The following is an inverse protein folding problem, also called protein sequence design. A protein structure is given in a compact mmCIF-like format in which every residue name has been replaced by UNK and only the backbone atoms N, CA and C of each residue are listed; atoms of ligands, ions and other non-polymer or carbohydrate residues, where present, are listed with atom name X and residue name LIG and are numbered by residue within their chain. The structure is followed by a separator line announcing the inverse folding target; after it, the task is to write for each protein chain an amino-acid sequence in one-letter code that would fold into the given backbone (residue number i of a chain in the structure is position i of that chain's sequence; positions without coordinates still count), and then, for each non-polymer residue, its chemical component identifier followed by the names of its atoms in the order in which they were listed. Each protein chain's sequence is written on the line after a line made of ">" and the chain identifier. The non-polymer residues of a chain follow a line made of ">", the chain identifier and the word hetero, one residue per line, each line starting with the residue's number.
data_IF_846216788229
#
_entry.id   IF_846216788229
#
_cell.length_a   1.000
_cell.length_b   1.000
_cell.length_c   1.000
_cell.angle_alpha   90.00
_cell.angle_beta   90.00
_cell.angle_gamma   90.00
#
_symmetry.space_group_name_H-M   'P 1'
#
loop_
_entity.id
_entity.type
_entity.pdbx_description
1 polymer ?
#
# COMPACT_ATOMS: atom_id res chain seq x y z
N UNK A 1 5.33 -5.86 26.90
CA UNK A 1 4.05 -5.15 27.49
C UNK A 1 2.36 -5.11 27.22
N UNK A 2 1.94 -6.14 27.61
CA UNK A 2 0.31 -6.26 26.84
C UNK A 2 -0.42 -4.21 27.52
N UNK A 3 -1.03 -3.78 26.30
CA UNK A 3 -1.40 -2.66 26.57
C UNK A 3 -3.08 -2.59 26.72
N UNK A 4 -4.07 -1.97 26.46
CA UNK A 4 -5.15 -1.40 26.67
C UNK A 4 -6.15 -1.72 25.50
N UNK A 5 -4.95 -1.81 24.07
CA UNK A 5 -5.39 -1.72 22.85
C UNK A 5 -5.60 -3.05 22.58
N UNK A 6 -4.15 -4.06 23.21
CA UNK A 6 -4.28 -5.00 23.10
C UNK A 6 -5.17 -6.17 23.61
N UNK A 7 -5.76 -5.77 24.64
CA UNK A 7 -6.61 -6.21 25.46
C UNK A 7 -8.04 -6.23 24.94
N UNK A 8 -8.24 -5.02 24.19
CA UNK A 8 -9.42 -4.52 23.33
C UNK A 8 -9.86 -5.59 22.00
N UNK A 9 -8.82 -5.54 21.52
CA UNK A 9 -8.61 -6.12 20.18
C UNK A 9 -8.91 -7.95 20.65
N UNK A 10 -8.77 -8.53 21.42
CA UNK A 10 -8.68 -10.05 22.35
C UNK A 10 -10.21 -10.05 22.19
N UNK A 11 -10.96 -8.94 23.48
CA UNK A 11 -12.24 -9.00 23.31
C UNK A 11 -13.41 -8.87 22.62
N UNK A 12 -12.49 -8.04 21.51
CA UNK A 12 -13.80 -8.14 20.54
C UNK A 12 -13.88 -9.04 19.05
N UNK A 13 -12.56 -9.61 19.46
CA UNK A 13 -12.40 -10.65 18.39
C UNK A 13 -13.14 -12.21 18.82
N UNK A 14 -13.26 -12.43 20.37
CA UNK A 14 -13.90 -13.47 21.35
C UNK A 14 -14.94 -13.33 21.13
N UNK A 15 -15.75 -12.10 20.47
CA UNK A 15 -17.31 -11.81 20.21
C UNK A 15 -18.63 -12.31 21.64
N UNK A 16 -17.45 -12.80 23.09
CA UNK A 16 -18.61 -13.08 24.17
C UNK A 16 -17.65 -12.58 25.57
N UNK A 17 -18.08 -12.29 26.20
CA UNK A 17 -17.79 -11.67 27.61
C UNK A 17 -16.70 -12.63 28.12
N UNK A 18 -15.49 -11.77 28.42
CA UNK A 18 -14.14 -12.25 28.97
C UNK A 18 -13.99 -11.64 30.54
N UNK A 19 -13.47 -12.78 31.70
CA UNK A 19 -13.19 -12.50 32.68
C UNK A 19 -11.97 -11.85 32.74
N UNK A 20 -11.61 -11.13 33.66
CA UNK A 20 -9.86 -10.40 33.77
C UNK A 20 -8.62 -11.95 34.37
N UNK A 21 -9.32 -12.86 34.10
CA UNK A 21 -8.40 -13.96 34.55
C UNK A 21 -8.27 -14.42 33.02
N UNK A 22 -9.63 -14.52 32.45
CA UNK A 22 -9.02 -15.22 31.04
C UNK A 22 -8.62 -14.22 30.12
N UNK A 23 -8.38 -13.22 29.87
CA UNK A 23 -7.73 -12.13 29.44
C UNK A 23 -5.91 -12.11 29.57
N UNK A 24 -5.92 -12.70 31.07
CA UNK A 24 -4.32 -12.89 31.41
C UNK A 24 -4.17 -14.08 30.62
N UNK A 25 -4.85 -15.20 30.58
CA UNK A 25 -4.28 -16.21 30.29
C UNK A 25 -3.93 -16.50 28.71
N UNK A 26 -5.29 -15.58 28.28
CA UNK A 26 -4.57 -15.60 26.62
C UNK A 26 -3.85 -14.81 26.09
N UNK A 27 -2.97 -13.76 26.98
CA UNK A 27 -1.65 -13.37 27.01
C UNK A 27 -0.27 -14.37 27.43
N UNK A 28 -0.76 -15.43 27.92
CA UNK A 28 -0.07 -15.96 28.63
C UNK A 28 0.99 -15.37 29.48
N UNK A 29 0.08 -14.48 30.58
CA UNK A 29 0.61 -14.04 31.85
C UNK A 29 0.49 -14.53 32.86
N UNK A 30 1.13 -14.22 34.04
CA UNK A 30 0.65 -14.59 35.22
C UNK A 30 -0.17 -14.19 35.91
N UNK A 31 -0.51 -14.98 37.00
CA UNK A 31 -1.64 -14.34 38.22
C UNK A 31 -1.26 -12.92 38.28
N UNK A 32 0.13 -12.81 38.55
CA UNK A 32 0.40 -11.09 39.11
C UNK A 32 -0.21 -10.21 38.16
N UNK A 33 0.04 -10.31 36.81
CA UNK A 33 -0.76 -9.63 36.06
C UNK A 33 -2.43 -9.16 36.04
N UNK A 34 -3.10 -9.85 36.91
CA UNK A 34 -4.68 -9.81 36.93
C UNK A 34 -4.90 -8.06 37.15
N UNK A 35 -4.35 -7.32 38.20
CA UNK A 35 -4.98 -5.99 38.74
C UNK A 35 -4.27 -5.28 37.60
N UNK A 36 -3.45 -5.45 36.95
CA UNK A 36 -2.84 -4.51 35.56
C UNK A 36 -4.27 -4.96 34.58
N UNK A 37 -4.11 -5.97 34.14
CA UNK A 37 -5.70 -5.99 33.37
C UNK A 37 -6.63 -5.83 33.70
N UNK A 38 -6.98 -6.06 34.82
CA UNK A 38 -8.15 -5.56 35.36
C UNK A 38 -8.33 -3.95 35.57
N UNK A 39 -7.28 -3.55 35.53
CA UNK A 39 -7.63 -1.89 35.82
C UNK A 39 -7.61 -1.27 33.91
N UNK A 40 -7.05 -2.01 33.44
CA UNK A 40 -6.99 -1.86 31.76
C UNK A 40 -8.44 -2.00 31.16
N UNK A 41 -9.12 -3.00 31.54
CA UNK A 41 -10.47 -3.40 31.06
C UNK A 41 -11.55 -2.18 31.62
N UNK A 42 -11.22 -1.76 33.33
CA UNK A 42 -12.10 -0.52 33.89
C UNK A 42 -11.85 0.71 32.68
N UNK A 43 -10.78 0.92 32.36
CA UNK A 43 -10.08 2.12 31.68
C UNK A 43 -11.21 1.91 30.15
N UNK A 44 -10.90 0.60 29.70
CA UNK A 44 -12.03 0.50 28.36
C UNK A 44 -13.55 0.80 28.53
N UNK A 45 -13.96 0.46 29.73
CA UNK A 45 -15.03 0.85 30.41
C UNK A 45 -15.17 1.99 30.13
N UNK A 46 -14.42 2.83 31.02
CA UNK A 46 -14.79 4.35 30.93
C UNK A 46 -14.37 5.08 29.46
N UNK A 47 -13.79 4.41 28.86
CA UNK A 47 -13.56 5.44 27.04
C UNK A 47 -14.34 4.99 26.51
N UNK A 48 -15.94 4.09 26.94
CA UNK A 48 -17.29 3.23 26.26
C UNK A 48 -16.71 2.62 25.22
N UNK A 49 -15.84 1.72 25.25
CA UNK A 49 -15.43 0.67 24.01
C UNK A 49 -15.69 -0.76 24.63
N UNK A 50 -15.60 -0.86 26.00
CA UNK A 50 -16.31 -2.48 26.38
C UNK A 50 -17.28 -1.89 27.69
N UNK A 51 -18.40 -2.98 28.04
CA UNK A 51 -19.45 -2.83 28.65
C UNK A 51 -19.26 -3.78 29.57
N UNK A 52 -19.56 -3.86 31.36
CA UNK A 52 -19.23 -5.04 32.54
C UNK A 52 -20.81 -5.35 32.64
N UNK A 53 -20.67 -6.90 32.58
CA UNK A 53 -21.66 -7.52 32.50
C UNK A 53 -21.84 -8.89 34.03
N UNK A 54 -22.50 -9.41 34.22
CA UNK A 54 -22.44 -10.48 34.83
C UNK A 54 -21.67 -12.03 34.88
N UNK A 55 -20.76 -12.08 33.39
CA UNK A 55 -20.51 -13.16 32.92
C UNK A 55 -19.09 -12.30 32.38
N UNK A 56 -18.65 -11.05 32.56
CA UNK A 56 -16.95 -10.71 32.15
C UNK A 56 -17.49 -9.07 31.46
N UNK A 57 -16.47 -8.39 30.85
CA UNK A 57 -16.25 -7.73 30.53
C UNK A 57 -16.50 -8.41 28.54
N UNK A 58 -17.30 -7.31 27.91
CA UNK A 58 -17.70 -7.53 26.78
C UNK A 58 -17.34 -6.17 25.68
N UNK A 59 -17.26 -6.22 24.38
CA UNK A 59 -17.51 -5.03 23.61
C UNK A 59 -19.00 -4.44 23.66
N UNK A 60 -18.83 -2.65 24.07
CA UNK A 60 -19.86 -1.90 23.68
C UNK A 60 -19.82 -1.51 22.28
N UNK A 61 -20.85 -1.89 21.30
CA UNK A 61 -20.75 -2.30 20.09
C UNK A 61 -21.33 -0.58 19.44
N UNK A 62 -20.29 0.31 19.72
CA UNK A 62 -20.57 1.59 19.48
C UNK A 62 -19.30 1.96 17.94
N UNK A 63 -19.97 3.07 17.32
CA UNK A 63 -19.67 3.57 16.09
C UNK A 63 -17.82 4.10 16.62
N UNK A 64 -17.54 4.30 17.74
CA UNK A 64 -16.41 4.46 18.31
C UNK A 64 -15.51 3.16 18.90
N UNK A 65 -15.70 2.13 19.27
CA UNK A 65 -15.26 0.66 19.33
C UNK A 65 -15.18 0.16 17.44
N UNK A 66 -16.47 0.19 16.83
CA UNK A 66 -15.86 -0.14 15.34
C UNK A 66 -15.00 0.37 14.71
N UNK A 67 -14.57 2.04 14.75
CA UNK A 67 -13.53 2.81 14.34
C UNK A 67 -11.98 2.25 14.73
N UNK A 68 -12.09 2.21 16.31
CA UNK A 68 -11.07 1.56 16.63
C UNK A 68 -10.57 -0.32 16.74
N UNK A 69 -11.48 -0.83 16.19
CA UNK A 69 -11.50 -2.19 15.69
C UNK A 69 -10.84 -2.22 14.14
N UNK A 70 -11.60 -1.32 13.29
CA UNK A 70 -10.81 -1.05 11.88
C UNK A 70 -9.88 -0.68 11.61
N UNK A 71 -9.44 0.02 12.79
CA UNK A 71 -7.62 0.77 13.15
C UNK A 71 -6.95 -0.03 12.81
N UNK A 72 -6.70 -1.40 14.23
CA UNK A 72 -6.43 -2.13 14.82
C UNK A 72 -6.03 -3.05 13.70
N UNK A 73 -7.20 -3.58 13.25
CA UNK A 73 -7.01 -5.02 11.85
C UNK A 73 -6.42 -3.70 10.70
N UNK A 74 -6.50 -2.80 10.13
CA UNK A 74 -5.62 -2.00 9.32
C UNK A 74 -4.29 -2.36 9.27
N UNK A 75 -3.71 -1.86 10.52
CA UNK A 75 -2.22 -1.77 11.17
C UNK A 75 -1.98 -3.38 11.31
N UNK A 76 -2.65 -4.13 11.83
CA UNK A 76 -2.48 -5.51 12.00
C UNK A 76 -1.70 -6.18 10.44
N UNK A 77 -2.96 -6.16 9.50
CA UNK A 77 -2.79 -6.33 8.33
C UNK A 77 -1.45 -5.79 7.40
N UNK A 78 -1.03 -4.46 7.73
CA UNK A 78 -0.06 -3.56 6.91
C UNK A 78 0.92 -4.09 7.92
N UNK A 79 1.20 -4.81 9.21
CA UNK A 79 2.86 -4.90 9.88
C UNK A 79 2.87 -3.37 11.01
N UNK A 80 2.15 -2.42 10.43
CA UNK A 80 2.23 -1.11 11.40
C UNK A 80 1.50 -1.73 12.99
N UNK A 81 2.40 -1.27 13.76
CA UNK A 81 2.55 -1.43 15.31
C UNK A 81 0.97 0.23 16.05
N UNK A 82 -0.27 -0.30 16.16
CA UNK A 82 -1.07 0.14 16.38
C UNK A 82 -0.85 1.33 17.61
N UNK A 83 -0.10 0.43 18.42
CA UNK A 83 0.10 0.84 20.23
C UNK A 83 0.92 2.50 19.77
N UNK A 84 1.92 3.24 18.55
CA UNK A 84 2.27 4.07 18.50
C UNK A 84 1.00 4.99 17.35
N UNK A 85 0.28 4.46 16.55
CA UNK A 85 -0.29 5.53 16.41
C UNK A 85 -1.66 5.73 17.54
N UNK A 86 -2.35 5.22 18.27
CA UNK A 86 -3.09 4.80 19.24
C UNK A 86 -2.94 6.10 20.62
N UNK A 87 -1.92 6.86 20.04
CA UNK A 87 -1.74 8.47 21.21
C UNK A 87 -2.43 9.26 20.70
N UNK A 88 -2.87 10.47 21.94
CA UNK A 88 -4.00 11.21 22.10
C UNK A 88 -3.25 13.02 21.38
N UNK A 89 -1.63 12.43 21.69
CA UNK A 89 -0.74 13.85 21.37
C UNK A 89 -0.40 13.75 19.88
N UNK A 90 0.12 12.40 19.54
CA UNK A 90 0.42 12.04 18.29
C UNK A 90 -1.27 12.17 17.24
N UNK A 91 -1.77 12.03 17.70
CA UNK A 91 -3.68 12.20 16.74
C UNK A 91 -3.51 14.25 16.73
N UNK A 92 -3.15 14.73 17.75
CA UNK A 92 -2.91 16.25 17.70
C UNK A 92 -2.58 17.07 17.20
N UNK A 93 -1.03 16.19 17.21
CA UNK A 93 0.18 16.15 16.06
C UNK A 93 -0.66 16.39 14.38
N UNK A 94 -0.92 15.38 14.08
CA UNK A 94 -1.80 14.63 13.25
C UNK A 94 -2.78 16.12 12.53
N UNK A 95 -3.72 16.24 13.14
CA UNK A 95 -4.91 17.25 12.94
C UNK A 95 -4.33 18.45 12.49
N UNK A 96 -3.11 19.12 13.18
CA UNK A 96 -2.07 20.50 12.57
C UNK A 96 -1.27 19.98 11.20
N UNK A 97 -0.84 18.76 11.50
CA UNK A 97 0.22 18.17 10.32
C UNK A 97 -0.63 18.26 9.00
N UNK A 98 -1.52 18.15 8.95
CA UNK A 98 -2.56 17.41 7.76
C UNK A 98 -3.57 18.77 7.15
N UNK A 99 -3.05 19.56 7.82
CA UNK A 99 -3.78 20.91 7.54
C UNK A 99 -2.82 21.41 6.66
N UNK A 100 -1.92 21.00 6.22
CA UNK A 100 -0.70 21.64 5.73
C UNK A 100 -0.25 20.83 4.96
N UNK A 101 0.01 21.19 3.12
CA UNK A 101 0.47 20.36 2.20
C UNK A 101 2.19 19.84 1.93
N UNK A 102 3.08 20.54 2.59
CA UNK A 102 4.54 20.28 3.40
C UNK A 102 4.57 21.05 4.93
N UNK A 103 5.08 20.16 5.85
CA UNK A 103 5.00 20.74 6.76
C UNK A 103 6.67 20.56 7.12
N UNK A 104 7.01 21.29 8.08
CA UNK A 104 8.01 21.91 9.16
C UNK A 104 7.89 21.73 10.53
N UNK A 105 8.99 21.65 11.21
CA UNK A 105 8.67 21.49 12.56
C UNK A 105 7.89 22.89 13.21
N UNK A 106 7.84 23.74 12.83
CA UNK A 106 7.13 25.35 13.32
C UNK A 106 6.22 24.77 12.71
N UNK A 107 5.35 24.47 12.08
CA UNK A 107 4.05 24.15 11.49
C UNK A 107 2.89 23.58 12.36
N UNK A 108 3.47 22.21 13.44
CA UNK A 108 2.55 22.03 14.54
C UNK A 108 2.99 22.28 15.90
N UNK A 109 3.41 22.99 16.57
CA UNK A 109 3.90 23.27 17.54
C UNK A 109 4.04 22.73 18.83
N UNK A 110 4.70 21.24 18.12
CA UNK A 110 5.29 20.30 18.27
C UNK A 110 6.80 20.39 18.70
N UNK A 111 7.33 19.90 20.10
CA UNK A 111 8.95 19.55 20.08
C UNK A 111 9.45 19.08 19.51
N UNK A 112 10.87 19.65 18.89
CA UNK A 112 11.71 19.18 18.27
C UNK A 112 12.08 17.83 18.03
N UNK A 113 12.11 16.89 19.15
CA UNK A 113 12.51 15.72 19.51
C UNK A 113 10.85 14.81 19.38
N UNK A 114 9.81 15.55 19.75
CA UNK A 114 8.76 14.69 19.68
C UNK A 114 8.36 14.53 18.33
N UNK A 115 8.41 15.86 16.99
CA UNK A 115 8.11 15.90 16.01
C UNK A 115 8.89 14.91 15.62
N UNK A 116 10.38 14.75 15.21
CA UNK A 116 11.73 13.62 14.87
C UNK A 116 11.12 12.67 15.01
N UNK A 117 10.48 11.99 16.68
CA UNK A 117 9.81 10.75 16.80
C UNK A 117 8.68 10.25 15.81
N UNK A 118 7.99 11.45 16.02
CA UNK A 118 6.36 11.12 14.80
C UNK A 118 6.73 10.89 13.44
N UNK A 119 7.93 11.55 12.89
CA UNK A 119 8.15 11.77 11.66
C UNK A 119 8.67 10.12 11.70
N UNK A 120 9.63 10.03 12.30
CA UNK A 120 10.24 8.43 12.49
C UNK A 120 9.23 7.01 12.30
N UNK A 121 8.24 7.34 12.77
CA UNK A 121 6.93 6.36 13.53
C UNK A 121 6.63 6.54 11.75
N UNK A 122 5.66 7.70 11.07
CA UNK A 122 4.81 7.67 9.92
C UNK A 122 6.04 7.32 9.10
N UNK A 123 7.31 7.29 8.87
CA UNK A 123 8.51 6.93 7.94
C UNK A 123 8.86 5.59 7.59
N UNK A 124 8.56 4.81 8.98
CA UNK A 124 8.59 3.46 9.25
C UNK A 124 7.12 2.74 8.69
N UNK A 125 6.67 3.33 8.55
CA UNK A 125 5.09 2.77 8.07
C UNK A 125 4.68 3.00 6.50
N UNK A 126 5.51 4.20 5.88
CA UNK A 126 4.99 4.82 4.35
C UNK A 126 3.66 5.68 4.52
N UNK A 127 3.43 6.50 5.51
CA UNK A 127 2.78 7.28 5.81
C UNK A 127 3.43 9.02 5.53
N UNK A 128 4.61 8.59 4.89
CA UNK A 128 5.33 10.28 4.95
C UNK A 128 6.21 10.34 3.24
N UNK A 129 5.98 11.26 3.06
CA UNK A 129 7.29 11.44 2.13
C UNK A 129 8.23 12.95 2.36
N UNK A 130 9.26 12.32 2.98
CA UNK A 130 10.49 13.47 3.21
C UNK A 130 10.95 14.11 1.71
N UNK A 131 10.37 15.24 2.21
CA UNK A 131 11.08 15.67 0.70
C UNK A 131 12.49 16.21 0.74
N UNK A 132 12.53 17.44 1.87
CA UNK A 132 14.01 17.70 1.98
C UNK A 132 14.55 17.36 3.36
N UNK A 133 15.91 17.26 3.86
CA UNK A 133 16.59 16.99 5.19
C UNK A 133 16.86 18.38 5.78
N UNK A 134 17.78 19.31 5.04
CA UNK A 134 17.77 20.31 5.63
C UNK A 134 17.17 21.73 4.45
N UNK A 135 16.61 22.51 4.87
CA UNK A 135 15.37 22.37 6.27
C UNK A 135 14.57 20.85 6.06
N UNK A 136 14.40 20.43 7.16
CA UNK A 136 13.26 19.38 7.01
C UNK A 136 11.91 19.89 6.36
N UNK A 137 11.87 19.17 5.56
CA UNK A 137 10.52 19.59 4.91
C UNK A 137 9.69 17.92 4.76
N UNK A 138 8.24 17.76 4.62
CA UNK A 138 7.93 16.69 4.65
C UNK A 138 5.96 16.26 4.11
N UNK A 139 5.31 15.82 3.76
CA UNK A 139 4.58 15.65 3.27
C UNK A 139 3.60 14.52 3.95
N UNK A 140 3.13 14.78 4.56
CA UNK A 140 2.11 13.57 5.44
C UNK A 140 1.25 13.21 4.28
N UNK A 141 0.94 11.49 3.94
CA UNK A 141 -0.19 11.30 3.00
C UNK A 141 -1.55 10.89 3.67
N UNK A 142 -2.30 11.62 3.42
CA UNK A 142 -4.00 11.60 3.70
C UNK A 142 -4.64 10.32 3.11
N UNK A 143 -4.63 9.54 4.35
CA UNK A 143 -5.39 7.99 3.88
C UNK A 143 -6.49 7.76 5.01
N UNK A 144 -7.21 6.18 4.36
CA UNK A 144 -8.23 6.03 5.70
C UNK A 144 -7.65 5.61 7.13
N UNK A 145 -6.65 5.16 7.11
CA UNK A 145 -5.82 4.97 8.44
C UNK A 145 -5.66 6.07 9.72
N UNK A 146 -5.23 7.43 9.09
CA UNK A 146 -4.81 8.47 9.71
C UNK A 146 -6.23 9.22 9.72
N UNK A 147 -7.20 9.24 8.62
CA UNK A 147 -8.73 10.21 8.88
C UNK A 147 -9.61 9.07 9.96
N UNK A 148 -9.58 7.93 10.06
CA UNK A 148 -10.11 6.70 11.06
C UNK A 148 -9.14 7.54 12.92
N UNK A 149 -8.08 7.40 12.43
CA UNK A 149 -7.36 7.76 14.02
C UNK A 149 -7.73 9.02 14.43
N UNK A 150 -8.18 10.40 13.26
CA UNK A 150 -8.50 11.23 13.61
C UNK A 150 -9.84 11.54 14.36
N UNK A 151 -10.66 10.80 13.33
CA UNK A 151 -12.37 10.59 14.21
C UNK A 151 -12.04 9.80 15.29
N UNK A 152 -11.50 8.89 15.59
CA UNK A 152 -11.20 8.30 16.86
C UNK A 152 -11.59 8.47 18.09
N UNK A 153 -9.67 9.99 18.28
CA UNK A 153 -10.15 10.75 18.58
C UNK A 153 -10.74 12.39 18.84
N UNK A 154 -11.79 12.34 18.15
CA UNK A 154 -12.69 13.27 18.06
C UNK A 154 -12.45 14.98 17.52
N UNK A 155 -10.90 14.79 16.24
CA UNK A 155 -10.63 15.43 15.09
C UNK A 155 -11.64 15.41 14.08
N UNK A 156 -11.83 16.79 13.96
CA UNK A 156 -12.80 17.01 12.60
C UNK A 156 -11.28 17.47 11.28
N UNK A 157 -11.31 16.91 10.52
CA UNK A 157 -10.55 17.58 9.21
C UNK A 157 -10.82 17.34 7.86
N UNK A 158 -10.35 18.87 7.35
CA UNK A 158 -11.05 19.02 6.13
C UNK A 158 -10.21 18.35 4.87
N UNK A 159 -10.31 17.62 3.72
CA UNK A 159 -9.47 17.21 3.01
C UNK A 159 -9.07 18.52 2.26
N UNK A 160 -7.56 18.90 2.20
CA UNK A 160 -6.89 20.20 1.35
C UNK A 160 -7.12 19.64 -0.12
N UNK A 161 -6.56 20.67 -1.07
CA UNK A 161 -7.33 20.38 -2.71
C UNK A 161 -5.43 20.59 -2.31
N UNK A 162 -5.17 19.32 -2.89
CA UNK A 162 -3.53 19.19 -3.14
C UNK A 162 -3.49 20.38 -4.46
N UNK A 163 -2.37 21.07 -4.11
CA UNK A 163 -1.86 22.33 -5.28
C UNK A 163 -1.07 20.80 -6.72
N UNK A 164 -0.82 21.24 -7.34
CA UNK A 164 -0.45 20.51 -8.51
C UNK A 164 1.01 20.70 -8.51
N UNK A 165 2.06 20.18 -7.24
CA UNK A 165 3.03 20.46 -7.15
C UNK A 165 3.93 19.12 -7.82
N UNK A 166 5.19 19.62 -8.48
CA UNK A 166 5.59 18.76 -9.39
C UNK A 166 6.98 18.65 -8.66
N UNK A 167 7.34 16.91 -8.43
CA UNK A 167 8.05 16.30 -8.00
C UNK A 167 9.76 16.03 -8.80
N UNK A 168 9.34 16.69 -10.38
CA UNK A 168 10.58 16.26 -11.44
C UNK A 168 12.10 16.16 -10.73
N UNK A 169 12.04 17.69 -10.14
CA UNK A 169 13.79 17.90 -10.29
C UNK A 169 13.76 17.55 -9.00
N UNK A 170 13.32 17.09 -7.96
CA UNK A 170 13.62 15.80 -6.65
C UNK A 170 14.17 13.97 -7.45
N UNK A 171 13.24 13.78 -8.10
CA UNK A 171 12.97 12.60 -8.77
C UNK A 171 14.51 12.45 -9.54
N UNK A 172 14.60 13.29 -10.42
CA UNK A 172 15.83 13.33 -11.15
C UNK A 172 17.53 13.45 -10.27
N UNK A 173 17.18 13.94 -9.25
CA UNK A 173 18.46 14.27 -8.47
C UNK A 173 18.23 12.82 -7.66
N UNK A 174 17.49 12.06 -6.88
CA UNK A 174 17.45 10.84 -6.30
C UNK A 174 17.91 9.51 -7.49
N UNK A 175 17.56 9.49 -8.56
CA UNK A 175 17.61 8.76 -10.07
C UNK A 175 19.31 8.89 -10.07
N UNK A 176 19.61 9.96 -10.12
CA UNK A 176 21.45 10.40 -10.05
C UNK A 176 22.17 9.97 -9.05
N UNK A 177 21.54 9.73 -7.95
CA UNK A 177 22.35 9.30 -6.60
C UNK A 177 22.17 7.61 -7.11
N UNK A 178 20.95 7.29 -6.98
CA UNK A 178 20.73 5.77 -7.25
C UNK A 178 21.29 5.37 -8.43
N UNK A 179 21.61 5.67 -9.42
CA UNK A 179 22.29 5.10 -10.63
C UNK A 179 23.73 5.22 -10.13
N UNK A 180 24.35 6.00 -9.28
CA UNK A 180 25.44 6.13 -8.63
C UNK A 180 26.00 5.02 -8.05
N UNK A 181 24.78 5.06 -6.59
CA UNK A 181 25.27 3.94 -5.27
C UNK A 181 24.96 2.57 -6.22
N UNK A 182 23.95 2.59 -6.65
CA UNK A 182 23.63 1.11 -7.46
C UNK A 182 25.10 0.24 -7.81
N UNK A 183 25.63 0.78 -9.05
CA UNK A 183 26.83 0.94 -9.51
C UNK A 183 28.22 0.98 -8.81
N UNK A 184 28.09 0.71 -7.17
CA UNK A 184 28.93 0.80 -6.18
C UNK A 184 29.07 -0.52 -5.50
N UNK A 185 27.68 -1.07 -5.17
CA UNK A 185 27.00 -2.32 -4.80
C UNK A 185 25.63 -2.52 -5.46
N UNK A 186 26.23 -3.57 -6.50
CA UNK A 186 24.66 -4.13 -7.03
C UNK A 186 24.58 -5.05 -5.97
N UNK A 187 25.23 -6.26 -5.22
CA UNK A 187 24.89 -7.24 -4.45
C UNK A 187 23.84 -6.45 -3.33
N UNK A 188 24.20 -5.68 -2.63
CA UNK A 188 23.39 -5.11 -1.63
C UNK A 188 22.52 -4.23 -2.57
N UNK A 189 22.43 -3.90 -3.33
CA UNK A 189 21.46 -3.49 -4.19
C UNK A 189 20.15 -4.53 -4.47
N UNK A 190 20.60 -5.78 -5.14
CA UNK A 190 19.29 -7.10 -4.88
C UNK A 190 18.98 -7.41 -3.92
N UNK A 191 20.16 -7.15 -2.86
CA UNK A 191 19.61 -7.69 -1.60
C UNK A 191 18.00 -6.88 -0.81
N UNK A 192 18.39 -5.24 -1.29
CA UNK A 192 16.82 -4.55 -0.78
C UNK A 192 15.85 -4.64 -1.80
N UNK A 193 16.04 -4.51 -2.89
CA UNK A 193 15.06 -4.47 -4.20
C UNK A 193 14.03 -5.75 -3.65
N UNK A 194 14.79 -6.76 -3.26
CA UNK A 194 13.81 -8.21 -2.54
C UNK A 194 13.00 -7.43 -1.97
N UNK A 195 13.26 -7.14 -0.74
CA UNK A 195 12.16 -6.74 0.49
C UNK A 195 11.22 -5.68 -0.26
N UNK A 196 11.18 -4.89 -1.25
CA UNK A 196 10.38 -4.19 -2.10
C UNK A 196 9.77 -4.82 -2.41
N UNK A 197 10.19 -5.79 -3.51
CA UNK A 197 9.34 -6.96 -4.32
C UNK A 197 8.42 -7.24 -3.82
N UNK A 198 8.81 -8.20 -2.39
CA UNK A 198 7.68 -8.40 -1.49
C UNK A 198 6.61 -7.55 -1.17
N UNK A 199 7.37 -6.43 -0.90
CA UNK A 199 6.16 -5.26 -0.28
C UNK A 199 5.07 -5.24 -1.70
N UNK A 200 5.73 -4.80 -2.29
CA UNK A 200 4.96 -4.59 -3.75
C UNK A 200 3.82 -5.51 -4.12
N UNK A 201 4.18 -7.24 -4.29
CA UNK A 201 3.34 -8.15 -4.50
C UNK A 201 2.42 -8.22 -2.91
N UNK A 202 2.46 -8.13 -1.96
CA UNK A 202 1.75 -7.94 -0.83
C UNK A 202 0.72 -6.40 -1.10
N UNK A 203 0.91 -5.05 -1.52
CA UNK A 203 0.46 -3.86 -1.65
C UNK A 203 -0.76 -4.52 -2.92
N UNK A 204 0.10 -5.09 -4.25
CA UNK A 204 -1.07 -5.15 -5.21
C UNK A 204 -2.33 -6.50 -4.97
N UNK A 205 -1.75 -7.04 -4.10
CA UNK A 205 -2.97 -8.42 -3.86
C UNK A 205 -3.30 -7.95 -2.58
N UNK A 206 -3.03 -7.43 -1.76
CA UNK A 206 -4.13 -6.34 -0.95
C UNK A 206 -5.00 -5.52 -1.28
N UNK A 207 -4.91 -4.74 -2.16
CA UNK A 207 -5.49 -3.94 -3.48
C UNK A 207 -6.70 -4.76 -3.66
N UNK A 208 -6.50 -5.80 -4.42
CA UNK A 208 -7.87 -6.99 -4.92
C UNK A 208 -8.27 -7.70 -3.62
N UNK A 209 -7.79 -7.37 -2.47
CA UNK A 209 -8.87 -8.32 -1.80
C UNK A 209 -8.29 -9.44 -0.89
N UNK A 210 -6.80 -10.08 -1.34
CA UNK A 210 -6.26 -10.92 -0.62
C UNK A 210 -6.00 -11.10 1.08
N UNK A 211 -6.45 -11.33 1.84
CA UNK A 211 -6.36 -11.12 2.84
C UNK A 211 -5.39 -11.63 3.47
N UNK A 212 -4.11 -12.43 3.19
CA UNK A 212 -2.60 -12.36 3.74
C UNK A 212 -2.09 -11.11 4.11
N UNK A 213 -1.65 -11.33 5.19
CA UNK A 213 -1.12 -9.76 6.19
C UNK A 213 0.33 -9.47 5.06
N UNK A 214 1.07 -8.50 5.80
CA UNK A 214 2.52 -8.21 4.92
C UNK A 214 3.39 -9.53 5.56
N UNK A 215 3.49 -9.73 7.15
CA UNK A 215 3.78 -10.51 7.63
C UNK A 215 4.17 -11.91 7.07
N UNK A 216 2.97 -12.30 6.97
CA UNK A 216 2.96 -13.69 6.21
C UNK A 216 3.54 -13.78 5.04
N UNK A 217 3.25 -12.67 4.12
CA UNK A 217 4.13 -12.44 2.34
C UNK A 217 5.11 -12.84 2.54
N UNK A 218 5.92 -12.05 3.73
CA UNK A 218 7.12 -12.19 4.34
C UNK A 218 7.67 -14.02 4.36
N UNK A 219 6.91 -14.43 5.44
CA UNK A 219 7.26 -16.04 5.87
C UNK A 219 7.16 -17.01 4.14
N UNK A 220 6.15 -16.62 3.47
CA UNK A 220 5.76 -17.25 2.33
C UNK A 220 6.92 -17.23 1.43
N UNK A 221 7.45 -16.19 0.98
CA UNK A 221 7.82 -15.64 0.24
C UNK A 221 9.64 -15.43 0.30
N UNK A 222 10.05 -15.21 1.56
CA UNK A 222 11.09 -15.39 1.99
C UNK A 222 11.90 -16.62 2.63
N UNK A 223 10.91 -16.52 3.59
CA UNK A 223 11.40 -18.30 4.82
C UNK A 223 10.83 -19.24 3.90
N UNK A 224 10.00 -19.50 3.13
CA UNK A 224 9.57 -20.36 2.34
C UNK A 224 8.50 -21.32 3.70
N UNK A 225 8.10 -20.85 4.46
CA UNK A 225 7.26 -21.37 5.47
C UNK A 225 5.60 -20.69 5.00
N UNK A 226 4.49 -21.85 5.03
CA UNK A 226 3.26 -21.19 4.62
C UNK A 226 2.53 -21.35 6.52
N UNK A 227 2.21 -20.41 6.95
CA UNK A 227 1.39 -20.70 8.33
C UNK A 227 0.06 -21.60 8.23
N UNK A 228 0.20 -21.99 8.97
CA UNK A 228 -1.27 -23.14 9.11
C UNK A 228 -2.78 -22.60 8.54
N UNK A 229 -2.83 -21.49 8.99
CA UNK A 229 -4.55 -20.70 8.98
C UNK A 229 -4.85 -20.20 7.84
N UNK A 230 -3.73 -20.10 6.89
CA UNK A 230 -4.05 -19.62 5.25
C UNK A 230 -4.94 -20.52 4.57
N UNK A 231 -5.55 -19.99 3.32
CA UNK A 231 -6.40 -20.62 2.34
C UNK A 231 -4.87 -20.94 1.59
N UNK A 232 -4.98 -22.40 1.23
CA UNK A 232 -4.03 -23.00 0.21
C UNK A 232 -4.53 -21.60 -1.18
N UNK A 233 -5.73 -21.28 -2.07
CA UNK A 233 -5.91 -20.24 -2.78
C UNK A 233 -5.17 -19.26 -2.82
N UNK A 234 -5.70 -18.13 -1.23
CA UNK A 234 -4.95 -17.23 -0.56
C UNK A 234 -3.23 -16.99 -1.18
N UNK A 235 -2.24 -17.78 -0.48
CA UNK A 235 -1.34 -18.46 -0.66
C UNK A 235 -1.24 -18.78 -1.97
N UNK A 236 -1.50 -19.25 -2.91
CA UNK A 236 -1.23 -19.60 -4.56
C UNK A 236 -1.51 -18.08 -5.51
N UNK A 237 -2.19 -17.35 -4.84
CA UNK A 237 -2.18 -15.72 -5.56
C UNK A 237 -1.01 -15.13 -5.05
N UNK A 238 -0.21 -15.33 -4.02
CA UNK A 238 1.17 -14.62 -3.55
C UNK A 238 2.07 -15.23 -4.39
N UNK A 239 2.41 -16.62 -4.36
CA UNK A 239 3.39 -17.03 -5.26
C UNK A 239 2.94 -17.07 -6.74
N UNK A 240 1.82 -16.88 -7.20
CA UNK A 240 1.84 -16.65 -8.62
C UNK A 240 2.24 -15.19 -8.80
N UNK A 241 1.82 -14.84 -8.28
CA UNK A 241 2.57 -13.24 -8.61
C UNK A 241 3.49 -13.07 -8.55
N UNK A 242 4.47 -13.42 -8.05
CA UNK A 242 6.10 -13.58 -7.84
C UNK A 242 6.16 -13.82 -8.75
N UNK A 243 6.06 -15.28 -9.55
CA UNK A 243 6.19 -15.68 -10.75
C UNK A 243 6.22 -14.72 -11.77
N UNK A 244 4.99 -14.01 -11.89
CA UNK A 244 4.79 -12.66 -12.84
C UNK A 244 5.41 -12.06 -12.71
N UNK A 245 5.76 -11.32 -11.97
CA UNK A 245 6.48 -10.27 -11.34
C UNK A 245 8.36 -10.99 -11.70
N UNK A 246 8.85 -11.60 -11.21
CA UNK A 246 10.12 -12.27 -11.85
C UNK A 246 9.99 -12.52 -13.16
N UNK A 247 8.86 -13.02 -13.88
CA UNK A 247 9.43 -12.68 -15.26
C UNK A 247 9.24 -11.58 -15.68
N UNK A 248 8.24 -10.59 -15.67
CA UNK A 248 8.58 -9.65 -15.80
C UNK A 248 10.08 -8.56 -15.61
N UNK A 249 10.32 -8.72 -14.63
CA UNK A 249 11.61 -7.92 -14.30
C UNK A 249 12.96 -8.88 -15.58
N UNK A 250 12.52 -10.60 -15.45
CA UNK A 250 13.59 -10.66 -16.43
C UNK A 250 13.30 -10.09 -17.82
N UNK A 251 11.95 -9.80 -18.06
CA UNK A 251 11.93 -9.09 -19.61
C UNK A 251 12.01 -8.10 -19.92
N UNK A 252 12.16 -7.18 -18.53
CA UNK A 252 12.71 -5.77 -18.36
C UNK A 252 14.17 -5.91 -18.66
N UNK A 253 15.21 -6.29 -17.87
CA UNK A 253 16.26 -6.60 -18.11
C UNK A 253 17.17 -7.20 -19.32
N UNK A 254 16.40 -7.84 -20.14
CA UNK A 254 16.55 -8.54 -21.26
C UNK A 254 16.20 -7.34 -22.48
N UNK A 255 15.42 -6.57 -22.15
CA UNK A 255 15.02 -5.32 -22.79
C UNK A 255 14.24 -6.28 -24.34
N UNK A 256 13.12 -6.76 -24.04
CA UNK A 256 12.21 -7.21 -24.44
C UNK A 256 10.84 -6.27 -24.51
N UNK A 257 10.58 -6.18 -26.12
CA UNK A 257 9.61 -5.36 -26.53
C UNK A 257 8.21 -6.20 -25.84
N UNK A 258 7.05 -5.25 -25.52
CA UNK A 258 5.66 -5.72 -25.33
C UNK A 258 5.21 -6.46 -26.66
N UNK A 259 4.39 -7.56 -26.40
CA UNK A 259 3.63 -8.22 -27.04
C UNK A 259 2.19 -8.76 -26.68
N UNK A 260 0.88 -8.73 -27.64
CA UNK A 260 0.14 -9.70 -26.70
C UNK A 260 0.02 -10.69 -26.21
N UNK A 261 1.16 -11.35 -26.65
CA UNK A 261 1.45 -13.14 -25.88
C UNK A 261 2.44 -12.88 -24.90
N UNK A 262 3.07 -11.48 -24.57
CA UNK A 262 3.79 -11.12 -22.86
C UNK A 262 2.97 -10.69 -22.14
N UNK A 263 1.74 -10.27 -22.38
CA UNK A 263 0.25 -9.71 -21.85
C UNK A 263 -0.41 -11.06 -21.42
N UNK A 264 -0.56 -11.84 -21.84
CA UNK A 264 -0.79 -13.02 -21.50
C UNK A 264 -0.42 -14.13 -20.69
N UNK A 265 1.05 -13.87 -21.06
CA UNK A 265 1.82 -14.56 -20.46
C UNK A 265 1.76 -14.01 -19.07
N UNK A 266 1.68 -12.94 -18.72
CA UNK A 266 2.20 -12.04 -17.33
C UNK A 266 0.31 -12.41 -16.40
N UNK A 267 -0.46 -12.28 -17.46
CA UNK A 267 -1.70 -12.63 -16.95
C UNK A 267 -1.93 -13.98 -16.17
N UNK A 268 -1.49 -15.02 -17.32
CA UNK A 268 -1.40 -16.12 -17.20
C UNK A 268 -0.62 -16.80 -15.76
N UNK A 269 0.76 -16.37 -15.55
CA UNK A 269 1.70 -16.37 -14.58
C UNK A 269 0.74 -15.92 -13.37
N UNK A 270 0.26 -14.97 -13.23
CA UNK A 270 -0.33 -14.23 -11.82
C UNK A 270 -1.92 -14.60 -11.51
N UNK A 271 -2.25 -15.83 -12.50
CA UNK A 271 -3.68 -16.04 -12.79
C UNK A 271 -4.40 -17.58 -12.18
N UNK A 272 -2.72 -18.17 -12.28
CA UNK A 272 -2.52 -19.93 -12.46
C UNK A 272 -3.50 -20.91 -11.53
N UNK A 273 -3.95 -19.88 -10.08
CA UNK A 273 -4.68 -20.43 -9.24
C UNK A 273 -6.18 -20.18 -9.98
N UNK A 274 -6.75 -19.54 -11.35
CA UNK A 274 -8.09 -19.94 -11.71
C UNK A 274 -7.71 -20.29 -13.54
N UNK A 275 -7.57 -21.59 -13.37
CA UNK A 275 -7.23 -21.93 -14.97
C UNK A 275 -7.92 -21.78 -15.89
N UNK A 276 -9.27 -21.28 -15.60
CA UNK A 276 -10.81 -21.24 -16.26
C UNK A 276 -10.24 -19.42 -17.25
N UNK A 277 -9.66 -18.78 -16.16
CA UNK A 277 -9.46 -17.47 -16.57
C UNK A 277 -7.77 -17.44 -17.13
N UNK A 278 -7.30 -17.68 -17.08
CA UNK A 278 -5.10 -17.39 -16.71
C UNK A 278 -5.04 -17.34 -18.20
N UNK A 279 -4.97 -16.32 -18.16
CA UNK A 279 -4.24 -15.99 -19.88
C UNK A 279 -5.20 -15.81 -21.24
N UNK A 280 -6.64 -15.41 -20.83
CA UNK A 280 -7.23 -15.41 -21.77
C UNK A 280 -8.27 -14.35 -21.56
N UNK A 281 -8.15 -13.53 -22.86
CA UNK A 281 -9.20 -12.80 -22.98
C UNK A 281 -10.69 -12.99 -22.89
N UNK A 282 -11.19 -12.07 -22.27
CA UNK A 282 -12.68 -12.13 -22.42
C UNK A 282 -13.46 -12.17 -23.67
N UNK A 283 -14.49 -12.84 -23.56
CA UNK A 283 -15.44 -12.90 -24.64
C UNK A 283 -16.75 -12.79 -24.29
N UNK A 284 -17.03 -12.06 -23.29
CA UNK A 284 -18.10 -11.52 -22.67
C UNK A 284 -18.08 -10.09 -21.98
N UNK A 285 -18.90 -9.31 -21.77
CA UNK A 285 -18.90 -8.42 -21.02
C UNK A 285 -19.13 -8.24 -19.44
N UNK A 286 -18.30 -7.47 -19.27
CA UNK A 286 -18.42 -7.56 -17.33
C UNK A 286 -18.36 -5.91 -17.43
N UNK A 287 -18.39 -6.15 -15.78
CA UNK A 287 -19.09 -4.42 -14.96
C UNK A 287 -17.28 -4.51 -14.19
N UNK A 288 -16.82 -3.60 -13.58
CA UNK A 288 -15.89 -3.26 -12.63
C UNK A 288 -16.81 -3.19 -11.05
N UNK A 289 -17.22 -4.06 -10.74
CA UNK A 289 -17.67 -3.60 -9.32
C UNK A 289 -17.25 -3.03 -8.55
N UNK A 290 -18.10 -2.31 -7.64
CA UNK A 290 -18.46 -0.80 -7.28
C UNK A 290 -18.25 -0.07 -7.73
N UNK A 291 -17.97 0.32 -9.55
CA UNK A 291 -18.00 1.06 -10.22
C UNK A 291 -18.65 0.69 -11.66
N UNK A 292 -19.75 0.78 -11.93
CA UNK A 292 -20.63 -0.01 -13.03
C UNK A 292 -20.76 1.24 -14.00
N UNK A 293 -20.24 2.69 -13.64
CA UNK A 293 -20.21 3.69 -14.62
C UNK A 293 -18.74 4.19 -15.32
N UNK A 294 -17.65 3.06 -14.92
CA UNK A 294 -16.68 2.90 -14.96
C UNK A 294 -16.69 2.49 -16.61
N UNK A 295 -16.62 3.12 -17.91
CA UNK A 295 -16.55 2.41 -19.39
C UNK A 295 -15.26 1.42 -19.72
N UNK A 296 -15.87 0.15 -20.40
CA UNK A 296 -14.62 -0.36 -20.75
C UNK A 296 -15.04 -1.08 -21.84
N UNK A 297 -13.87 -1.59 -22.99
CA UNK A 297 -14.12 -1.49 -24.05
C UNK A 297 -14.93 -3.01 -24.41
N UNK A 298 -16.22 -2.87 -25.36
CA UNK A 298 -16.91 -3.92 -25.57
C UNK A 298 -15.50 -5.29 -26.18
N UNK A 299 -16.17 -6.68 -25.61
CA UNK A 299 -15.61 -7.69 -25.99
C UNK A 299 -14.90 -7.84 -27.41
N UNK A 300 -15.89 -7.67 -27.97
CA UNK A 300 -15.75 -7.83 -29.51
C UNK A 300 -14.40 -6.55 -30.31
N UNK A 301 -13.93 -5.85 -29.52
CA UNK A 301 -13.28 -4.73 -29.74
C UNK A 301 -11.25 -5.02 -28.99
N UNK A 302 -11.44 -5.52 -27.85
CA UNK A 302 -10.34 -5.90 -27.07
C UNK A 302 -9.22 -6.00 -27.45
N UNK A 303 -9.12 -6.79 -28.84
CA UNK A 303 -7.77 -7.37 -29.31
C UNK A 303 -7.49 -6.02 -30.13
N UNK A 304 -8.14 -5.91 -30.51
CA UNK A 304 -7.72 -4.61 -31.47
C UNK A 304 -7.30 -3.04 -30.91
N UNK A 305 -7.75 -3.14 -29.74
CA UNK A 305 -7.68 -2.09 -28.76
C UNK A 305 -6.54 -2.08 -27.89
N UNK A 306 -5.81 -3.47 -28.05
CA UNK A 306 -4.52 -4.13 -27.21
C UNK A 306 -3.31 -3.87 -28.38
N UNK A 307 -3.65 -4.59 -29.70
CA UNK A 307 -2.87 -4.26 -30.42
C UNK A 307 -2.86 -3.19 -30.88
N UNK A 308 -3.38 -1.87 -30.81
CA UNK A 308 -3.05 -0.24 -30.60
C UNK A 308 -1.93 0.07 -29.84
N UNK A 309 -2.47 -0.46 -28.39
CA UNK A 309 -1.84 -0.12 -27.27
C UNK A 309 -0.22 -0.58 -27.21
N UNK A 310 -0.22 -1.55 -27.57
CA UNK A 310 1.08 -2.77 -27.83
C UNK A 310 1.90 -1.86 -28.71
N UNK A 311 1.48 -1.49 -29.93
CA UNK A 311 2.25 -0.45 -30.91
C UNK A 311 2.92 0.53 -30.09
N UNK A 312 1.63 0.94 -29.78
CA UNK A 312 2.39 2.95 -29.16
C UNK A 312 3.23 2.72 -28.43
N UNK A 313 3.38 1.56 -27.18
CA UNK A 313 4.49 1.14 -26.39
C UNK A 313 5.38 1.04 -26.97
N UNK A 314 5.53 -0.02 -28.17
CA UNK A 314 6.63 -0.78 -28.75
C UNK A 314 7.50 0.93 -29.27
N UNK A 315 6.45 1.79 -29.61
CA UNK A 315 7.47 3.09 -30.69
C UNK A 315 7.81 3.81 -29.04
N UNK A 316 7.10 4.02 -28.00
CA UNK A 316 7.68 4.66 -27.39
C UNK A 316 8.95 3.81 -26.54
N UNK A 317 8.75 2.83 -26.63
CA UNK A 317 9.94 2.11 -25.86
C UNK A 317 11.24 2.54 -26.56
N UNK A 318 11.22 2.73 -27.84
CA UNK A 318 12.45 2.83 -28.83
C UNK A 318 12.95 4.21 -28.95
N UNK A 319 11.98 5.37 -28.43
CA UNK A 319 12.64 6.68 -28.25
C UNK A 319 14.30 6.59 -26.74
N UNK A 320 14.96 7.08 -27.88
CA UNK A 320 16.00 7.22 -27.09
C UNK A 320 16.28 8.47 -26.01
N UNK A 321 16.09 9.79 -26.15
CA UNK A 321 15.62 11.04 -25.50
C UNK A 321 14.31 11.17 -25.42
N UNK A 322 14.36 11.05 -23.93
CA UNK A 322 13.06 11.28 -23.42
C UNK A 322 13.13 11.80 -22.09
N UNK A 323 12.34 12.43 -21.77
CA UNK A 323 12.82 13.70 -20.20
C UNK A 323 11.75 12.61 -19.18
N UNK A 324 12.32 12.91 -18.01
CA UNK A 324 11.30 12.32 -16.91
C UNK A 324 9.78 12.36 -17.21
N UNK A 325 9.22 14.05 -17.18
CA UNK A 325 8.18 13.72 -17.57
C UNK A 325 7.53 13.06 -18.50
N UNK A 326 8.14 13.07 -20.00
CA UNK A 326 7.75 11.97 -21.01
C UNK A 326 7.24 10.69 -20.31
N UNK A 327 7.83 10.07 -19.85
CA UNK A 327 8.50 8.96 -19.42
C UNK A 327 6.99 8.52 -18.34
N UNK A 328 6.86 9.26 -17.61
CA UNK A 328 5.52 9.13 -16.65
C UNK A 328 4.56 9.85 -17.05
N UNK A 329 3.94 10.77 -17.96
CA UNK A 329 3.01 10.76 -18.65
C UNK A 329 2.88 9.69 -19.48
N UNK A 330 3.56 8.88 -20.07
CA UNK A 330 3.59 7.46 -20.90
C UNK A 330 3.12 6.65 -19.85
N UNK A 331 3.66 5.98 -19.24
CA UNK A 331 3.15 5.29 -18.00
C UNK A 331 1.56 5.39 -17.44
N UNK A 332 1.05 6.64 -16.91
CA UNK A 332 0.06 7.44 -16.49
C UNK A 332 -1.19 7.14 -18.06
N UNK A 333 -0.88 7.00 -19.04
CA UNK A 333 -1.68 6.97 -20.29
C UNK A 333 -1.82 5.66 -20.22
N UNK A 334 -0.71 4.65 -20.43
CA UNK A 334 -0.49 3.22 -20.48
C UNK A 334 -1.50 2.56 -19.40
N UNK A 335 -1.22 2.79 -18.37
CA UNK A 335 -1.72 2.46 -17.15
C UNK A 335 -3.68 2.43 -17.04
N UNK A 336 -3.87 3.55 -17.52
CA UNK A 336 -5.23 4.32 -17.94
C UNK A 336 -6.11 3.29 -18.68
N UNK A 337 -5.18 3.56 -20.09
CA UNK A 337 -5.65 3.11 -20.73
C UNK A 337 -5.70 1.29 -21.14
N UNK A 338 -5.04 0.76 -20.81
CA UNK A 338 -4.94 -1.23 -20.40
C UNK A 338 -6.29 -0.99 -19.25
N UNK A 339 -6.56 -0.03 -18.42
CA UNK A 339 -7.59 -0.44 -17.10
C UNK A 339 -8.90 0.06 -17.97
N UNK A 340 -9.05 0.41 -18.97
CA UNK A 340 -10.42 0.88 -19.56
C UNK A 340 -10.22 -0.22 -21.17
N UNK A 341 -9.53 -0.78 -21.36
CA UNK A 341 -9.64 -2.14 -22.24
C UNK A 341 -10.12 -3.08 -21.53
N UNK A 342 -9.09 -3.69 -20.25
CA UNK A 342 -9.92 -4.11 -19.15
C UNK A 342 -9.81 -5.80 -20.03
N UNK A 343 -9.05 -6.48 -20.48
CA UNK A 343 -8.94 -7.55 -21.36
C UNK A 343 -9.27 -8.98 -21.12
N UNK A 344 -9.32 -8.73 -19.37
CA UNK A 344 -9.74 -10.13 -18.98
C UNK A 344 -10.64 -9.75 -17.59
N UNK A 345 -11.30 -11.14 -17.27
CA UNK A 345 -12.43 -11.32 -16.51
C UNK A 345 -12.26 -10.90 -15.03
N UNK A 346 -10.84 -11.12 -14.67
CA UNK A 346 -10.23 -10.64 -13.60
C UNK A 346 -9.07 -10.40 -13.65
N UNK A 347 -7.46 -9.68 -12.62
CA UNK A 347 -6.16 -9.92 -13.00
C UNK A 347 -6.12 -8.53 -13.89
N UNK A 348 -6.66 -7.81 -14.29
CA UNK A 348 -6.58 -6.81 -14.99
C UNK A 348 -5.70 -5.94 -14.48
N UNK A 349 -5.67 -5.32 -13.05
CA UNK A 349 -5.09 -4.11 -12.02
C UNK A 349 -3.98 -5.09 -11.92
N UNK A 350 -3.45 -6.10 -11.87
CA UNK A 350 -2.21 -6.86 -11.56
C UNK A 350 -1.23 -6.91 -12.61
N UNK A 351 -1.75 -7.17 -13.66
CA UNK A 351 -1.38 -6.77 -14.83
C UNK A 351 -1.01 -5.99 -15.41
N UNK A 352 -1.91 -5.05 -15.16
CA UNK A 352 -2.09 -3.50 -15.76
C UNK A 352 -0.66 -2.74 -15.06
N UNK A 353 0.03 -3.03 -13.11
CA UNK A 353 1.02 -3.16 -12.67
C UNK A 353 2.14 -3.77 -13.15
N UNK A 354 2.48 -4.55 -13.59
CA UNK A 354 3.53 -5.49 -14.31
C UNK A 354 4.04 -4.20 -15.18
N UNK A 355 2.73 -4.68 -16.11
CA UNK A 355 3.42 -3.69 -17.06
C UNK A 355 3.66 -2.16 -17.18
N UNK A 356 3.12 -1.38 -16.58
CA UNK A 356 3.55 -0.61 -15.77
C UNK A 356 5.49 -0.26 -15.72
N UNK A 357 5.12 -1.14 -14.75
CA UNK A 357 6.45 -1.37 -13.82
C UNK A 357 7.54 -1.40 -15.13
N UNK A 358 7.59 -2.54 -16.08
CA UNK A 358 8.00 -3.25 -17.09
C UNK A 358 8.36 -1.77 -17.57
N UNK A 359 7.44 -1.25 -18.27
CA UNK A 359 8.18 0.04 -18.69
C UNK A 359 8.83 1.35 -18.29
N UNK A 360 8.39 1.19 -16.54
CA UNK A 360 9.29 1.92 -15.94
C UNK A 360 11.17 0.93 -15.93
N UNK A 361 10.90 0.06 -15.50
CA UNK A 361 12.21 -0.72 -15.31
C UNK A 361 13.26 -0.47 -16.97
N UNK A 362 12.65 -0.39 -18.28
CA UNK A 362 12.98 -0.29 -19.43
C UNK A 362 13.85 1.22 -19.30
N UNK A 363 12.84 2.04 -18.50
CA UNK A 363 13.63 3.56 -18.87
C UNK A 363 14.79 3.64 -17.60
N UNK A 364 14.94 3.04 -16.60
CA UNK A 364 16.38 2.91 -16.06
C UNK A 364 15.76 3.60 -14.63
N UNK A 365 14.06 3.46 -14.07
CA UNK A 365 13.22 3.69 -12.81
C UNK A 365 13.01 2.68 -12.31
N UNK A 366 13.65 2.50 -11.16
CA UNK A 366 13.63 1.02 -10.41
C UNK A 366 12.42 0.54 -10.17
N UNK A 367 12.13 -1.06 -9.57
CA UNK A 367 11.06 -1.13 -9.12
C UNK A 367 10.59 -0.13 -7.70
N UNK A 368 9.08 -0.26 -7.71
CA UNK A 368 8.53 0.09 -6.63
C UNK A 368 7.97 -0.66 -6.00
N UNK A 369 7.58 0.01 -4.76
CA UNK A 369 6.47 -0.71 -3.64
C UNK A 369 5.27 0.67 -3.78
N UNK A 370 3.82 0.46 -3.67
CA UNK A 370 3.33 1.60 -3.31
C UNK A 370 3.15 1.72 -2.03
N UNK A 371 3.25 2.66 -1.63
CA UNK A 371 3.52 3.04 0.00
C UNK A 371 1.71 3.12 0.67
N UNK A 372 2.00 2.40 2.12
CA UNK A 372 0.93 2.47 2.69
C UNK A 372 -0.21 3.80 2.52
N UNK A 373 0.87 4.31 2.93
CA UNK A 373 -0.35 6.13 2.17
C UNK A 373 -0.47 6.18 1.47
N UNK A 374 -0.29 5.64 0.12
CA UNK A 374 -0.65 6.09 -1.16
C UNK A 374 -1.87 4.80 -1.91
N UNK A 375 -2.01 4.36 -0.70
CA UNK A 375 -2.75 3.04 -1.80
C UNK A 375 -4.22 3.32 -1.83
N UNK A 376 -4.76 4.33 -0.89
CA UNK A 376 -6.29 4.55 -1.23
C UNK A 376 -6.52 5.86 -2.27
N UNK A 377 -4.92 6.83 -2.66
CA UNK A 377 -4.75 7.90 -3.84
C UNK A 377 -4.61 6.85 -4.96
N UNK A 378 -3.83 6.26 -5.19
CA UNK A 378 -3.73 5.36 -5.82
C UNK A 378 -5.33 4.46 -6.70
N UNK A 379 -5.44 4.27 -6.01
CA UNK A 379 -7.10 3.50 -6.11
C UNK A 379 -8.30 4.50 -6.56
N UNK A 380 -8.00 5.69 -6.01
CA UNK A 380 -9.31 6.69 -6.40
C UNK A 380 -9.00 7.06 -7.70
N UNK A 381 -7.75 7.04 -8.51
CA UNK A 381 -7.30 7.51 -9.25
C UNK A 381 -7.05 7.25 -10.80
N UNK A 382 -7.80 5.11 -9.99
CA UNK A 382 -7.60 3.94 -11.31
C UNK A 382 -8.58 3.41 -11.49
N UNK A 383 -9.06 2.37 -10.87
CA UNK A 383 -10.75 1.79 -11.21
C UNK A 383 -11.80 2.47 -9.94
N UNK A 384 -11.68 3.25 -9.04
CA UNK A 384 -12.12 3.83 -8.19
C UNK A 384 -12.96 5.07 -8.44
N UNK A 385 -12.00 5.43 -9.79
CA UNK A 385 -12.79 6.76 -10.39
C UNK A 385 -13.90 6.03 -11.34
N UNK A 386 -14.94 7.35 -11.42
CA UNK A 386 -15.99 7.38 -12.68
C UNK A 386 -15.34 7.79 -13.23
N UNK A 387 -14.65 9.09 -13.92
CA UNK A 387 -13.51 9.49 -14.74
C UNK A 387 -12.45 9.56 -14.75
N UNK A 388 -11.74 9.29 -15.67
CA UNK A 388 -10.27 8.50 -15.86
C UNK A 388 -9.70 10.37 -15.59
N UNK A 389 -8.51 10.51 -14.39
CA UNK A 389 -8.04 11.52 -14.24
C UNK A 389 -6.46 11.24 -14.07
N UNK A 390 -5.64 11.52 -15.86
CA UNK A 390 -4.62 10.82 -15.65
C UNK A 390 -3.53 12.24 -15.04
N UNK A 391 -3.92 13.30 -14.40
CA UNK A 391 -3.21 14.19 -13.87
C UNK A 391 -2.84 14.00 -12.68
N UNK A 392 -3.90 13.30 -11.58
CA UNK A 392 -4.01 13.03 -10.31
C UNK A 392 -2.91 11.99 -10.14
N UNK A 393 -3.49 11.03 -11.35
CA UNK A 393 -2.36 9.81 -11.29
C UNK A 393 -0.99 9.85 -11.43
N UNK A 394 -0.47 10.64 -12.47
CA UNK A 394 0.67 11.54 -12.59
C UNK A 394 1.45 11.84 -11.40
N UNK A 395 0.81 12.83 -10.36
CA UNK A 395 0.98 12.93 -9.27
C UNK A 395 1.32 12.02 -8.35
N UNK A 396 0.39 10.99 -8.27
CA UNK A 396 0.58 9.77 -6.98
C UNK A 396 1.78 9.16 -7.81
N UNK A 397 2.21 9.06 -9.01
CA UNK A 397 2.83 8.38 -9.21
C UNK A 397 4.61 8.69 -9.40
N UNK A 398 4.33 10.38 -9.14
CA UNK A 398 5.67 10.59 -8.62
C UNK A 398 6.38 10.64 -7.51
N UNK A 399 4.86 10.72 -6.91
CA UNK A 399 5.31 10.79 -5.41
C UNK A 399 5.86 9.42 -4.59
N UNK A 400 5.18 8.03 -5.38
CA UNK A 400 5.44 7.12 -5.06
C UNK A 400 6.77 6.74 -5.89
N UNK A 401 7.19 7.40 -6.86
CA UNK A 401 8.64 7.03 -7.22
C UNK A 401 9.72 7.64 -6.30
N UNK A 402 9.36 8.88 -5.84
CA UNK A 402 9.96 9.76 -4.99
C UNK A 402 10.38 8.92 -3.48
N UNK A 403 9.73 8.48 -3.30
CA UNK A 403 9.32 8.06 -1.95
C UNK A 403 10.38 6.55 -2.18
N UNK A 404 10.22 5.77 -2.89
CA UNK A 404 11.15 4.78 -3.12
C UNK A 404 12.30 4.84 -3.58
N UNK A 405 12.60 5.88 -4.40
CA UNK A 405 14.28 6.52 -4.51
C UNK A 405 14.93 6.67 -3.44
N UNK A 406 14.33 7.72 -2.43
CA UNK A 406 14.21 7.92 -1.21
C UNK A 406 14.89 6.74 -0.61
N UNK A 407 14.32 5.95 -0.21
CA UNK A 407 14.22 4.59 0.61
C UNK A 407 15.43 3.65 0.16
N UNK A 408 15.16 3.51 -1.18
CA UNK A 408 16.26 2.72 -1.57
C UNK A 408 17.83 3.07 -1.64
N UNK A 409 17.65 4.70 -1.98
CA UNK A 409 18.75 5.24 -1.59
C UNK A 409 19.37 5.25 -0.32
N UNK A 410 18.60 5.42 0.90
CA UNK A 410 18.76 5.63 2.44
C UNK A 410 19.69 4.24 2.86
N UNK A 411 19.01 3.30 2.42
CA UNK A 411 19.37 2.16 2.53
C UNK A 411 20.79 1.00 2.05
N UNK A 412 21.03 2.16 0.54
CA UNK A 412 22.27 2.04 -0.34
C UNK A 412 23.28 2.62 -0.07
N UNK A 413 23.21 3.58 1.22
CA UNK A 413 24.22 4.74 1.70
C UNK A 413 24.32 4.07 3.80
N UNK A 414 23.72 3.15 3.64
CA UNK A 414 24.07 2.29 4.78
C UNK A 414 25.08 1.51 5.27
#
# INVERSE_FOLDING_TARGET
>A
MVTKYDIFELVYKNRAPMKPIEVVKEFNKSEEDYHAVHKQLRELVAMGLLRKTKHGFEVDMTKKAEILYGIIQHCLKNSVSYNYLLDKNFAAFLSKALQREEVTSKDTDTHPRTFKKYIEILNKFGLVLIISRKPLRLKIFYNVLLNNLLVYFGYKHEVITESSYVYDREIERELNIFKKLRKKDEVLYRKIVRDFEISFIYHSLSLEGNPITLSETFKILQDKVIPSNLKILDVDEVTNYQKALLQMLKDSHDKKSLTLQTILDYHFLAMQHDSSIAGKIRKIEVHISGNPDFRITKAENIEKELDKLVDKYNEFIKKEKLSLKDILNFAVYFHNEFQHIHPFIDGNSRTTRLITFHLLQLKGIPIFDIPLGLLDEYLSYTKGSRKRDDQKLFSTLQKVILWNLKKINEKLMQ
#
